data_IF_489305343366
#
_entry.id   IF_489305343366
#
_cell.length_a   1.000
_cell.length_b   1.000
_cell.length_c   1.000
_cell.angle_alpha   90.00
_cell.angle_beta   90.00
_cell.angle_gamma   90.00
#
_symmetry.space_group_name_H-M   'P 1'
#
loop_
_entity.id
_entity.type
_entity.pdbx_description
1 polymer ?
#
# COMPACT_ATOMS: atom_id res chain seq x y z
N UNK A 1 -20.03 -20.00 0.05
CA UNK A 1 -19.65 -18.65 0.88
C UNK A 1 -20.29 -18.25 1.76
N UNK A 2 -20.86 -18.26 3.23
CA UNK A 2 -22.11 -17.88 4.11
C UNK A 2 -22.77 -16.68 3.37
N UNK A 3 -21.81 -15.52 3.28
CA UNK A 3 -22.62 -14.44 3.26
C UNK A 3 -22.81 -13.87 1.99
N UNK A 4 -23.10 -14.37 0.57
CA UNK A 4 -23.75 -14.00 -0.73
C UNK A 4 -24.95 -13.42 -0.15
N UNK A 5 -25.13 -12.20 -0.54
CA UNK A 5 -26.15 -11.34 -0.61
C UNK A 5 -26.90 -10.76 0.50
N UNK A 6 -26.34 -10.75 1.74
CA UNK A 6 -26.64 -9.86 2.83
C UNK A 6 -26.26 -8.62 3.44
N UNK A 7 -27.12 -7.84 3.99
CA UNK A 7 -26.40 -6.51 3.78
C UNK A 7 -25.22 -6.27 4.59
N UNK A 8 -23.55 -6.08 4.22
CA UNK A 8 -22.44 -5.70 5.12
C UNK A 8 -22.63 -5.27 6.27
N UNK A 9 -23.91 -4.32 6.41
CA UNK A 9 -23.98 -3.46 7.91
C UNK A 9 -24.92 -4.55 9.18
N UNK A 10 -25.30 -5.49 8.25
CA UNK A 10 -26.27 -6.57 9.40
C UNK A 10 -24.88 -7.58 9.62
N UNK A 11 -24.08 -7.76 8.86
CA UNK A 11 -23.22 -8.82 9.36
C UNK A 11 -22.05 -8.69 10.33
N UNK A 12 -21.84 -6.62 10.65
CA UNK A 12 -20.71 -6.56 11.20
C UNK A 12 -20.66 -7.13 13.09
N UNK A 13 -21.97 -6.86 13.59
CA UNK A 13 -21.63 -7.61 14.99
C UNK A 13 -21.27 -9.19 15.02
N UNK A 14 -21.34 -10.12 13.92
CA UNK A 14 -21.05 -11.19 13.53
C UNK A 14 -19.38 -11.38 13.74
N UNK A 15 -19.04 -10.53 12.57
CA UNK A 15 -17.83 -10.00 12.17
C UNK A 15 -16.76 -9.56 13.58
N UNK A 16 -17.55 -8.84 13.95
CA UNK A 16 -17.04 -8.19 15.64
C UNK A 16 -16.68 -9.26 16.08
N UNK A 17 -17.56 -10.24 16.76
CA UNK A 17 -17.55 -11.77 17.58
C UNK A 17 -16.80 -12.60 17.36
N UNK A 18 -16.30 -12.74 15.74
CA UNK A 18 -15.43 -13.44 15.48
C UNK A 18 -13.77 -12.80 15.24
N UNK A 19 -13.59 -11.80 15.62
CA UNK A 19 -12.29 -11.19 16.19
C UNK A 19 -11.85 -11.02 17.50
N UNK A 20 -13.46 -10.73 18.09
CA UNK A 20 -13.42 -11.19 19.83
C UNK A 20 -12.44 -12.35 20.08
N UNK A 21 -13.06 -13.66 19.21
CA UNK A 21 -12.85 -15.03 19.51
C UNK A 21 -11.29 -15.06 19.28
N UNK A 22 -10.98 -14.47 18.12
CA UNK A 22 -9.54 -14.56 17.60
C UNK A 22 -8.48 -14.08 18.45
N UNK A 23 -8.87 -12.81 19.14
CA UNK A 23 -8.21 -12.06 20.26
C UNK A 23 -7.88 -12.88 21.48
N UNK A 24 -8.89 -13.52 21.47
CA UNK A 24 -8.72 -14.19 23.04
C UNK A 24 -8.34 -15.21 22.61
N UNK A 25 -8.23 -16.33 21.79
CA UNK A 25 -7.56 -17.10 20.99
C UNK A 25 -5.98 -17.14 21.12
N UNK A 26 -5.73 -16.06 21.22
CA UNK A 26 -4.35 -15.50 20.84
C UNK A 26 -3.64 -14.46 22.07
N UNK A 27 -4.37 -14.33 22.80
CA UNK A 27 -4.44 -13.66 24.44
C UNK A 27 -4.23 -12.11 23.68
N UNK A 28 -4.62 -11.47 23.19
CA UNK A 28 -4.64 -9.98 23.20
C UNK A 28 -5.69 -9.65 24.32
N UNK A 29 -5.28 -8.42 24.51
CA UNK A 29 -6.16 -7.29 25.41
C UNK A 29 -6.85 -6.79 24.51
N UNK A 30 -8.52 -6.72 24.51
CA UNK A 30 -9.12 -5.72 24.22
C UNK A 30 -8.59 -3.98 24.67
N UNK A 31 -8.46 -3.21 23.76
CA UNK A 31 -8.06 -1.72 24.06
C UNK A 31 -9.41 -1.05 24.05
N UNK A 32 -9.82 -0.85 25.27
CA UNK A 32 -10.94 -0.22 25.94
C UNK A 32 -10.87 1.52 25.72
N UNK A 33 -11.02 2.07 24.87
CA UNK A 33 -11.30 3.45 24.65
C UNK A 33 -11.67 4.35 25.81
N UNK A 34 -11.55 4.26 26.91
CA UNK A 34 -12.12 5.61 27.89
C UNK A 34 -12.46 6.68 27.46
N UNK A 35 -12.33 7.38 26.33
CA UNK A 35 -12.88 8.82 25.21
C UNK A 35 -13.39 8.46 24.74
N UNK A 36 -14.78 9.03 24.85
CA UNK A 36 -15.18 9.44 23.49
C UNK A 36 -14.39 10.00 21.71
N UNK A 37 -15.08 9.39 20.58
CA UNK A 37 -14.58 10.06 19.56
C UNK A 37 -14.23 11.22 19.09
N UNK A 38 -13.50 11.73 19.01
CA UNK A 38 -13.09 12.88 18.67
C UNK A 38 -13.96 13.28 17.35
N UNK A 39 -14.61 14.61 17.05
CA UNK A 39 -15.22 14.92 15.87
C UNK A 39 -14.59 14.05 14.57
N UNK A 40 -13.08 14.21 14.44
CA UNK A 40 -12.09 13.43 13.59
C UNK A 40 -12.47 11.90 13.65
N UNK A 41 -12.50 11.42 14.49
CA UNK A 41 -12.64 9.95 14.59
C UNK A 41 -13.94 9.42 14.27
N UNK A 42 -15.16 10.38 14.36
CA UNK A 42 -16.27 10.65 14.40
C UNK A 42 -16.81 10.23 12.75
N UNK A 43 -16.09 10.84 12.04
CA UNK A 43 -15.65 10.92 10.56
C UNK A 43 -14.76 9.40 10.35
N UNK A 44 -16.07 8.14 10.16
CA UNK A 44 -15.14 6.93 9.79
C UNK A 44 -13.99 6.56 8.75
N UNK A 45 -13.16 6.01 9.45
CA UNK A 45 -12.03 5.78 8.16
C UNK A 45 -12.44 5.31 7.00
N UNK A 46 -11.68 5.98 6.11
CA UNK A 46 -11.96 5.51 4.28
C UNK A 46 -13.39 5.59 4.11
N UNK A 47 -14.19 6.53 5.15
CA UNK A 47 -15.47 7.40 4.43
C UNK A 47 -15.51 8.36 3.21
N UNK A 48 -16.65 8.57 2.32
CA UNK A 48 -16.18 9.65 1.56
C UNK A 48 -15.93 10.84 1.90
N UNK A 49 -16.27 11.13 2.87
CA UNK A 49 -16.39 12.24 3.74
C UNK A 49 -15.01 12.60 4.25
N UNK A 50 -14.24 11.57 4.82
CA UNK A 50 -13.13 11.35 5.59
C UNK A 50 -12.00 12.22 4.76
N UNK A 51 -12.22 11.46 3.18
CA UNK A 51 -11.66 11.60 1.95
C UNK A 51 -11.93 13.75 1.44
N UNK A 52 -12.54 13.68 1.40
CA UNK A 52 -13.44 15.31 1.04
C UNK A 52 -12.57 16.26 2.33
N UNK A 53 -12.53 15.93 3.68
CA UNK A 53 -11.87 16.59 4.27
C UNK A 53 -10.67 16.62 4.33
N UNK A 54 -10.11 15.81 3.75
CA UNK A 54 -8.45 15.70 3.43
C UNK A 54 -8.24 16.31 2.19
N UNK A 55 -8.67 15.72 1.50
CA UNK A 55 -8.36 16.93 -0.27
C UNK A 55 -8.69 18.78 0.16
N UNK A 56 -9.74 19.20 1.31
CA UNK A 56 -9.69 20.44 1.44
C UNK A 56 -8.75 21.26 2.06
N UNK A 57 -7.96 20.42 3.19
CA UNK A 57 -6.63 20.93 3.69
C UNK A 57 -5.52 20.81 2.67
N UNK A 58 -5.67 19.47 1.75
CA UNK A 58 -4.58 19.57 0.53
C UNK A 58 -4.76 20.61 -0.50
N UNK A 59 -5.96 21.38 -0.73
CA UNK A 59 -6.16 22.18 -1.74
C UNK A 59 -5.85 23.58 -0.71
N UNK A 60 -6.24 23.68 0.41
CA UNK A 60 -5.97 25.15 1.15
C UNK A 60 -4.67 25.60 1.49
N UNK A 61 -4.15 24.06 1.97
CA UNK A 61 -2.35 24.47 2.06
C UNK A 61 -1.40 24.36 0.70
N UNK A 62 -2.26 24.52 -0.73
CA UNK A 62 -1.39 24.30 -1.85
C UNK A 62 -0.27 23.81 -1.79
N UNK A 63 -0.91 22.07 -1.11
CA UNK A 63 0.46 21.51 -1.48
C UNK A 63 1.03 21.44 -3.13
N UNK A 64 1.95 20.99 -3.41
CA UNK A 64 3.01 21.02 -4.66
C UNK A 64 3.13 20.10 -5.38
N UNK A 65 2.68 18.82 -4.46
CA UNK A 65 2.43 17.49 -5.14
C UNK A 65 1.34 16.50 -4.38
N UNK A 66 0.40 16.33 -5.14
CA UNK A 66 -0.62 15.41 -4.82
C UNK A 66 -0.61 13.76 -5.40
N UNK A 67 -0.42 13.08 -4.38
CA UNK A 67 -0.42 11.75 -5.07
C UNK A 67 -2.02 10.60 -5.02
N UNK A 68 -2.50 10.74 -5.68
CA UNK A 68 -4.12 9.22 -5.71
C UNK A 68 -3.32 8.11 -5.46
N UNK A 69 -2.94 7.63 -4.35
CA UNK A 69 -2.88 6.18 -4.53
C UNK A 69 -4.39 5.15 -4.78
N UNK A 70 -5.40 5.76 -3.97
CA UNK A 70 -6.47 4.87 -4.08
C UNK A 70 -7.73 6.12 -4.32
N UNK A 71 -8.64 6.06 -5.27
CA UNK A 71 -9.55 6.59 -5.68
C UNK A 71 -9.62 7.61 -7.11
N UNK A 72 -10.37 8.45 -7.26
CA UNK A 72 -10.28 9.16 -8.84
C UNK A 72 -9.83 10.42 -8.43
N UNK A 73 -8.99 11.21 -8.70
CA UNK A 73 -8.61 12.65 -8.47
C UNK A 73 -9.13 13.46 -9.46
N UNK A 74 -9.93 13.08 -10.22
CA UNK A 74 -10.90 14.02 -11.34
C UNK A 74 -11.85 15.25 -10.38
N UNK A 75 -12.47 14.33 -9.25
CA UNK A 75 -13.42 15.79 -8.99
C UNK A 75 -12.55 16.92 -7.70
N UNK A 76 -11.40 17.32 -7.68
CA UNK A 76 -10.25 18.34 -7.54
C UNK A 76 -9.43 18.70 -8.27
N UNK A 77 -9.20 17.94 -9.73
CA UNK A 77 -8.20 18.09 -10.18
C UNK A 77 -8.23 19.76 -11.01
N UNK A 78 -9.27 20.65 -11.23
CA UNK A 78 -9.52 21.97 -11.43
C UNK A 78 -9.05 23.12 -10.43
N UNK A 79 -9.52 22.18 -9.27
CA UNK A 79 -8.56 23.45 -7.86
C UNK A 79 -7.43 22.96 -7.48
N UNK A 80 -7.04 21.38 -7.76
CA UNK A 80 -5.48 21.39 -7.84
C UNK A 80 -4.58 22.22 -8.78
N UNK A 81 -5.07 22.28 -10.53
CA UNK A 81 -4.67 23.27 -11.51
C UNK A 81 -4.28 24.34 -11.42
N UNK A 82 -5.15 25.02 -10.26
CA UNK A 82 -5.60 26.04 -9.98
C UNK A 82 -4.21 26.37 -9.00
N UNK A 83 -3.90 25.74 -7.97
CA UNK A 83 -3.02 25.78 -7.08
C UNK A 83 -1.82 25.85 -7.74
N UNK A 84 -1.48 25.03 -8.97
CA UNK A 84 -0.47 24.60 -9.66
C UNK A 84 0.38 23.53 -9.14
N UNK A 85 -0.39 22.76 -8.27
CA UNK A 85 -0.49 21.30 -7.76
C UNK A 85 -0.29 20.17 -8.81
N UNK A 86 1.05 19.38 -8.55
CA UNK A 86 1.33 18.11 -9.38
C UNK A 86 0.46 16.89 -8.86
N UNK A 87 0.14 16.64 -9.83
CA UNK A 87 -0.91 15.18 -9.42
C UNK A 87 -0.74 13.90 -10.12
N UNK A 88 -0.30 13.01 -9.27
CA UNK A 88 0.38 12.04 -10.04
C UNK A 88 -0.82 10.66 -9.54
N UNK A 89 -0.72 9.39 -10.30
CA UNK A 89 -2.00 8.44 -9.71
C UNK A 89 -1.59 7.17 -10.26
N UNK A 90 -1.90 5.99 -9.19
CA UNK A 90 -1.15 5.27 -8.85
C UNK A 90 -2.25 4.33 -9.83
N UNK A 91 -1.67 3.57 -11.06
CA UNK A 91 -2.23 2.47 -11.68
C UNK A 91 -2.16 1.22 -11.61
N UNK A 92 -2.48 0.10 -11.40
CA UNK A 92 -2.76 -1.61 -11.11
C UNK A 92 -2.98 -1.61 -12.78
N UNK A 93 -3.51 -1.03 -14.12
CA UNK A 93 -4.08 -1.90 -15.79
C UNK A 93 -3.69 -0.78 -16.01
N UNK A 94 -3.78 -1.56 -17.19
CA UNK A 94 -3.62 -0.17 -18.19
C UNK A 94 -5.37 0.52 -18.69
N UNK A 95 -6.39 -0.43 -18.30
CA UNK A 95 -7.33 0.60 -18.75
C UNK A 95 -7.68 1.91 -17.55
N UNK A 96 -6.70 1.84 -16.67
CA UNK A 96 -6.95 3.18 -16.09
C UNK A 96 -6.13 3.68 -16.05
N UNK A 97 -4.70 3.72 -16.55
CA UNK A 97 -4.20 4.82 -17.43
C UNK A 97 -5.00 5.24 -18.53
N UNK A 98 -5.79 4.59 -18.87
CA UNK A 98 -6.50 5.18 -20.46
C UNK A 98 -7.86 6.55 -19.40
N UNK A 99 -7.98 6.13 -18.47
CA UNK A 99 -8.99 6.83 -18.08
C UNK A 99 -8.24 7.86 -16.95
N UNK A 100 -7.07 7.80 -16.54
CA UNK A 100 -6.55 9.07 -15.33
C UNK A 100 -5.85 10.26 -16.71
N UNK A 101 -5.24 10.00 -17.68
CA UNK A 101 -4.57 10.45 -18.96
C UNK A 101 -5.55 11.64 -19.73
N UNK A 102 -6.92 10.61 -19.66
CA UNK A 102 -8.28 12.01 -19.87
C UNK A 102 -8.33 12.82 -18.74
N UNK A 103 -7.87 12.33 -17.57
CA UNK A 103 -8.14 13.44 -16.35
C UNK A 103 -7.13 14.54 -16.26
N UNK A 104 -5.49 14.71 -17.62
CA UNK A 104 -4.87 15.69 -17.44
C UNK A 104 -3.65 15.36 -16.15
N UNK A 105 -3.54 14.62 -15.36
CA UNK A 105 -2.47 13.99 -14.59
C UNK A 105 -1.18 14.08 -15.05
N UNK A 106 -0.25 15.09 -14.06
CA UNK A 106 1.38 15.00 -14.97
C UNK A 106 2.43 13.66 -14.34
N UNK A 107 2.09 12.86 -13.66
CA UNK A 107 2.04 11.17 -13.77
C UNK A 107 1.93 10.28 -13.29
N UNK A 108 2.32 8.80 -13.75
CA UNK A 108 1.23 7.54 -13.60
C UNK A 108 2.66 6.86 -13.12
N UNK A 109 2.05 6.39 -11.91
CA UNK A 109 2.78 5.05 -11.43
C UNK A 109 2.13 3.69 -11.22
N UNK A 110 2.91 3.44 -12.23
CA UNK A 110 2.45 1.71 -12.79
C UNK A 110 3.08 0.52 -11.74
N UNK A 111 2.03 0.17 -10.96
CA UNK A 111 2.19 -0.02 -9.19
C UNK A 111 1.72 -1.95 -9.84
N UNK A 112 2.78 -2.83 -9.94
CA UNK A 112 2.54 -4.24 -10.46
C UNK A 112 2.18 -5.11 -9.13
N UNK A 113 1.73 -6.36 -9.32
CA UNK A 113 1.42 -7.13 -8.17
C UNK A 113 2.41 -7.56 -6.84
N UNK A 114 4.07 -7.43 -7.32
CA UNK A 114 4.74 -7.58 -6.04
C UNK A 114 4.75 -6.33 -5.11
N UNK A 115 4.04 -5.58 -5.41
CA UNK A 115 3.84 -4.18 -4.10
C UNK A 115 3.02 -4.66 -3.14
N UNK A 116 3.70 -3.99 -2.18
CA UNK A 116 2.50 -3.82 -0.53
C UNK A 116 1.64 -3.29 -0.87
N UNK A 117 0.98 -3.33 0.38
CA UNK A 117 -0.59 -2.53 0.21
C UNK A 117 -1.39 -3.37 -0.86
N UNK A 118 -2.86 -2.61 -1.21
CA UNK A 118 -3.09 -2.19 -2.19
C UNK A 118 -3.10 -2.63 -3.65
N UNK A 119 -3.06 -4.04 -4.22
CA UNK A 119 -2.60 -3.88 -5.51
C UNK A 119 -3.32 -4.38 -6.27
N UNK A 120 -2.97 -4.58 -7.89
CA UNK A 120 -3.01 -5.66 -9.18
C UNK A 120 -2.75 -6.62 -8.95
N UNK A 121 -3.45 -7.67 -9.46
CA UNK A 121 -3.07 -9.09 -9.82
C UNK A 121 -1.94 -8.73 -11.34
N UNK A 122 -1.73 -7.84 -11.90
CA UNK A 122 -0.66 -8.22 -12.95
C UNK A 122 0.56 -7.94 -12.77
N UNK A 123 1.63 -8.58 -12.94
CA UNK A 123 3.16 -8.38 -12.09
C UNK A 123 3.51 -7.06 -12.56
N UNK A 124 5.11 -6.87 -12.60
CA UNK A 124 5.25 -5.52 -12.24
C UNK A 124 6.44 -5.69 -13.82
N UNK A 125 6.97 -6.19 -14.06
CA UNK A 125 7.52 -6.95 -15.22
C UNK A 125 6.43 -6.66 -16.57
N UNK A 126 5.31 -7.09 -16.56
CA UNK A 126 4.43 -7.20 -17.13
C UNK A 126 3.93 -5.79 -17.41
N UNK A 127 3.33 -5.26 -16.58
CA UNK A 127 2.61 -3.75 -16.23
C UNK A 127 3.23 -2.54 -16.91
N UNK A 128 4.96 -2.41 -16.28
CA UNK A 128 5.39 -1.27 -16.52
C UNK A 128 5.41 -0.86 -17.88
N UNK A 129 5.87 -1.93 -19.28
CA UNK A 129 5.99 -1.53 -20.18
C UNK A 129 4.29 -1.27 -21.07
N UNK A 130 3.18 -1.85 -20.83
CA UNK A 130 2.22 -1.43 -21.04
C UNK A 130 1.57 -0.61 -20.92
N UNK A 131 1.42 0.12 -19.76
CA UNK A 131 1.56 1.32 -19.04
C UNK A 131 2.27 2.36 -19.62
N UNK A 132 3.47 2.36 -19.72
CA UNK A 132 4.10 3.11 -20.72
C UNK A 132 3.88 3.78 -22.18
N UNK A 133 3.87 2.61 -22.90
CA UNK A 133 2.72 2.18 -23.87
C UNK A 133 1.40 3.01 -24.45
N UNK A 134 0.62 3.23 -22.73
CA UNK A 134 -0.27 3.96 -23.08
C UNK A 134 -0.67 5.00 -22.22
N UNK A 135 0.33 5.86 -21.70
CA UNK A 135 0.79 6.84 -21.15
C UNK A 135 0.42 8.25 -22.12
N UNK A 136 0.42 7.75 -23.54
CA UNK A 136 0.81 8.59 -24.52
C UNK A 136 1.48 9.91 -24.04
N UNK A 137 2.54 9.91 -23.44
CA UNK A 137 3.80 10.52 -23.03
C UNK A 137 3.74 11.55 -21.68
N UNK A 138 2.58 10.73 -21.06
CA UNK A 138 2.73 11.22 -19.54
C UNK A 138 3.75 10.31 -18.93
N UNK A 139 4.60 10.63 -18.05
CA UNK A 139 6.08 10.55 -17.49
C UNK A 139 5.28 9.49 -16.31
N UNK A 140 5.71 8.02 -17.00
CA UNK A 140 5.58 6.77 -15.76
C UNK A 140 6.91 6.47 -14.75
N UNK A 141 5.84 6.66 -13.75
CA UNK A 141 7.16 5.56 -12.41
C UNK A 141 6.64 3.87 -12.20
N UNK A 142 7.47 3.09 -12.69
CA UNK A 142 7.57 1.94 -12.23
C UNK A 142 7.51 1.72 -10.71
N UNK A 143 6.37 1.00 -10.02
CA UNK A 143 6.62 0.25 -8.73
C UNK A 143 5.90 -1.23 -8.26
N UNK A 144 6.38 -1.24 -7.23
CA UNK A 144 5.67 -2.55 -7.11
C UNK A 144 7.65 -3.37 -7.43
N UNK A 145 7.95 -4.43 -5.52
CA UNK A 145 9.05 -5.66 -5.86
C UNK A 145 10.42 -5.05 -6.21
N UNK A 146 10.48 -3.30 -6.39
CA UNK A 146 11.75 -2.37 -6.58
C UNK A 146 12.42 -2.05 -4.77
N UNK A 147 13.32 -2.82 -4.63
CA UNK A 147 13.98 -2.97 -3.61
C UNK A 147 15.35 -2.57 -3.26
N UNK A 148 16.05 -2.20 -4.32
CA UNK A 148 17.18 -1.98 -4.76
C UNK A 148 17.40 -1.24 -5.89
N UNK A 149 18.90 -1.00 -6.00
CA UNK A 149 19.32 -0.15 -7.54
C UNK A 149 19.29 -0.82 -9.13
N UNK A 150 19.39 -3.02 -8.51
CA UNK A 150 18.95 -3.47 -9.77
C UNK A 150 17.36 -3.11 -10.19
N UNK A 151 16.41 -3.10 -9.53
CA UNK A 151 14.76 -2.98 -9.49
C UNK A 151 14.71 -1.55 -10.28
N UNK A 152 15.31 -0.31 -9.51
CA UNK A 152 15.29 1.03 -10.29
C UNK A 152 16.01 0.62 -12.19
N UNK A 153 17.24 0.38 -12.37
CA UNK A 153 17.45 0.16 -13.69
C UNK A 153 16.44 -1.01 -14.17
N UNK A 154 15.60 -1.95 -14.09
CA UNK A 154 15.37 -2.77 -14.91
C UNK A 154 13.89 -1.79 -15.09
N UNK A 155 13.13 -1.08 -13.97
CA UNK A 155 11.91 -0.47 -14.28
C UNK A 155 12.62 0.69 -15.81
N UNK A 156 13.63 1.26 -15.33
CA UNK A 156 13.67 2.39 -16.47
C UNK A 156 14.30 1.60 -17.58
N UNK A 157 14.50 0.39 -17.82
CA UNK A 157 14.82 -0.45 -18.97
C UNK A 157 13.27 -0.79 -19.07
N UNK A 158 12.36 -0.67 -18.40
CA UNK A 158 11.31 -1.14 -19.13
C UNK A 158 9.98 -0.10 -19.68
N UNK A 159 10.94 1.23 -20.10
CA UNK A 159 10.36 2.53 -20.66
C UNK A 159 9.83 3.12 -19.22
N UNK A 160 9.95 3.06 -17.76
CA UNK A 160 9.41 4.23 -16.70
C UNK A 160 11.03 5.20 -16.86
N UNK A 161 10.47 6.47 -16.76
CA UNK A 161 10.96 7.69 -16.05
C UNK A 161 11.84 7.39 -14.57
N UNK A 162 11.44 6.28 -13.66
CA UNK A 162 11.52 6.36 -12.52
C UNK A 162 10.99 5.53 -12.19
N UNK A 163 11.23 5.19 -10.67
CA UNK A 163 10.91 4.09 -9.47
C UNK A 163 9.94 4.85 -8.51
N UNK A 164 9.14 4.21 -7.99
CA UNK A 164 8.14 4.31 -6.73
C UNK A 164 8.02 3.20 -6.07
N UNK A 165 8.89 3.14 -4.59
CA UNK A 165 9.32 2.07 -3.65
C UNK A 165 9.18 2.51 -2.46
N UNK A 166 8.30 1.54 -1.70
CA UNK A 166 7.40 1.31 -0.42
C UNK A 166 8.47 0.90 0.80
N UNK A 167 8.47 -0.26 0.33
CA UNK A 167 8.84 -1.74 1.48
C UNK A 167 10.34 -1.29 1.95
N UNK A 168 11.18 -0.73 0.93
CA UNK A 168 12.32 -0.40 1.85
C UNK A 168 12.42 0.97 2.61
N UNK A 169 12.15 1.61 1.89
CA UNK A 169 11.70 3.21 2.65
C UNK A 169 10.85 3.14 4.23
N UNK A 170 10.37 1.33 4.44
CA UNK A 170 9.37 1.61 5.54
C UNK A 170 10.40 0.72 5.95
N UNK A 171 11.83 -0.28 5.87
CA UNK A 171 12.58 -0.37 7.29
C UNK A 171 14.08 0.92 7.54
N UNK A 172 13.04 2.24 7.16
CA UNK A 172 13.87 3.00 7.34
C UNK A 172 14.12 3.48 8.95
N UNK A 173 15.29 4.21 9.55
CA UNK A 173 14.74 5.00 11.27
C UNK A 173 13.73 5.64 11.34
N UNK A 174 13.34 6.66 10.10
CA UNK A 174 12.63 7.84 9.79
C UNK A 174 11.11 7.39 9.65
N UNK A 175 10.92 5.90 9.64
CA UNK A 175 9.29 5.56 9.35
C UNK A 175 8.60 5.53 10.30
N UNK A 176 7.45 6.00 10.34
CA UNK A 176 6.34 5.82 11.73
C UNK A 176 5.44 4.81 11.52
N UNK A 177 6.18 3.58 11.14
CA UNK A 177 5.75 2.36 11.72
C UNK A 177 6.29 1.83 13.01
N UNK A 178 5.47 0.82 13.48
CA UNK A 178 5.62 0.27 14.91
C UNK A 178 7.42 -0.55 14.66
N UNK A 179 7.93 -0.82 15.61
CA UNK A 179 9.63 -1.12 15.71
C UNK A 179 9.26 -3.09 15.25
N UNK A 180 8.45 -3.29 15.82
CA UNK A 180 7.93 -4.83 15.10
C UNK A 180 7.55 -5.33 13.88
N UNK A 181 6.73 -4.05 13.68
CA UNK A 181 6.83 -4.38 11.90
C UNK A 181 7.96 -3.98 10.98
N UNK A 182 8.88 -2.98 11.58
CA UNK A 182 10.03 -3.18 11.38
C UNK A 182 11.45 -3.96 11.03
N UNK A 183 10.85 -5.08 11.95
CA UNK A 183 11.57 -6.26 12.47
C UNK A 183 10.67 -7.53 11.80
N UNK A 184 9.09 -7.55 11.47
CA UNK A 184 8.40 -8.68 10.10
C UNK A 184 9.60 -8.36 9.12
N UNK A 185 10.00 -6.97 8.92
CA UNK A 185 10.44 -6.54 7.53
C UNK A 185 11.93 -7.42 6.87
N UNK A 186 12.54 -7.05 8.51
CA UNK A 186 13.67 -7.60 8.32
C UNK A 186 13.97 -9.17 8.21
N UNK A 187 13.14 -9.41 9.12
CA UNK A 187 13.15 -11.30 9.37
C UNK A 187 12.47 -12.09 7.95
N UNK A 188 11.36 -11.59 7.21
CA UNK A 188 10.99 -12.04 6.14
C UNK A 188 11.71 -12.26 5.02
N UNK A 189 11.50 -13.34 4.27
CA UNK A 189 11.83 -13.25 2.75
C UNK A 189 10.77 -13.24 1.70
N UNK A 190 11.56 -13.19 0.70
CA UNK A 190 10.62 -13.07 -1.03
C UNK A 190 9.00 -13.68 -0.66
N UNK A 191 8.98 -15.27 0.20
CA UNK A 191 8.06 -16.07 0.59
C UNK A 191 7.03 -15.15 1.52
N UNK A 192 7.40 -14.43 2.69
CA UNK A 192 6.87 -14.17 3.60
C UNK A 192 5.62 -13.29 3.42
N UNK A 193 5.16 -12.94 1.95
CA UNK A 193 3.99 -12.13 1.75
C UNK A 193 3.06 -12.90 1.47
N UNK A 194 1.75 -12.73 1.47
CA UNK A 194 0.57 -12.87 0.82
C UNK A 194 -0.49 -11.86 0.65
N UNK A 195 -1.30 -12.19 -0.56
CA UNK A 195 -2.62 -10.99 -0.81
C UNK A 195 -3.35 -11.16 0.35
N UNK A 196 -4.36 -10.89 0.83
CA UNK A 196 -5.39 -10.78 1.61
C UNK A 196 -6.22 -9.77 1.74
N UNK A 197 -7.34 -10.11 2.02
CA UNK A 197 -8.29 -9.17 2.17
C UNK A 197 -8.84 -9.23 3.31
N UNK A 198 -8.19 -9.45 4.86
CA UNK A 198 -8.27 -9.63 5.83
C UNK A 198 -8.28 -8.38 6.86
N UNK A 199 -8.06 -7.27 6.03
CA UNK A 199 -7.83 -6.27 6.42
C UNK A 199 -8.99 -5.13 6.63
N UNK A 200 -8.74 -4.44 5.00
CA UNK A 200 -9.70 -3.20 4.55
C UNK A 200 -11.03 -4.13 3.54
N UNK A 201 -10.97 -5.63 3.06
CA UNK A 201 -11.62 -5.81 2.66
C UNK A 201 -11.67 -6.10 0.68
N UNK A 202 -10.47 -5.02 0.58
CA UNK A 202 -9.64 -5.06 -0.47
C UNK A 202 -8.75 -5.87 -0.75
N UNK A 203 -8.34 -6.63 -2.06
CA UNK A 203 -6.91 -7.36 -1.87
C UNK A 203 -5.97 -6.22 -1.38
N UNK A 204 -4.79 -6.60 -0.85
CA UNK A 204 -3.51 -6.27 -0.51
C UNK A 204 -2.34 -7.35 -0.69
N UNK A 205 -1.37 -6.94 -0.47
CA UNK A 205 -0.04 -7.50 -0.27
C UNK A 205 0.48 -7.29 1.05
N UNK A 206 0.41 -8.42 2.17
CA UNK A 206 0.70 -7.91 3.48
C UNK A 206 1.43 -9.44 3.62
N UNK A 207 2.55 -8.77 4.84
CA UNK A 207 3.44 -10.03 5.78
C UNK A 207 2.66 -11.14 5.89
N UNK A 208 2.86 -12.31 5.71
CA UNK A 208 1.74 -13.54 6.50
C UNK A 208 1.74 -13.31 7.91
N UNK A 209 0.88 -13.55 8.14
CA UNK A 209 0.72 -13.73 9.77
C UNK A 209 -1.02 -14.35 10.36
N UNK A 210 -0.60 -14.88 11.69
CA UNK A 210 -1.84 -15.55 12.21
C UNK A 210 -3.24 -15.17 11.99
N UNK A 211 -3.45 -13.57 11.35
CA UNK A 211 -4.61 -12.90 11.24
C UNK A 211 -5.05 -13.48 9.75
N UNK A 212 -4.20 -13.12 8.92
CA UNK A 212 -4.11 -13.57 7.69
C UNK A 212 -4.04 -14.71 7.11
N UNK A 213 -3.62 -15.85 7.77
CA UNK A 213 -4.14 -17.11 7.97
C UNK A 213 -5.24 -17.74 8.48
N UNK A 214 -6.00 -16.79 9.38
CA UNK A 214 -7.12 -16.94 10.01
C UNK A 214 -8.42 -16.84 9.21
N UNK A 215 -7.95 -15.28 8.48
CA UNK A 215 -9.28 -14.97 7.42
C UNK A 215 -9.07 -15.88 5.90
N UNK A 216 -8.05 -16.88 5.92
CA UNK A 216 -7.57 -18.01 4.98
C UNK A 216 -8.25 -19.35 4.94
N UNK A 217 -8.22 -19.53 6.25
CA UNK A 217 -9.08 -20.70 6.52
C UNK A 217 -10.71 -20.66 6.89
N UNK A 218 -10.71 -19.32 6.91
CA UNK A 218 -12.48 -18.89 7.21
C UNK A 218 -13.15 -19.03 6.52
N UNK A 219 -14.53 -19.30 6.58
CA UNK A 219 -15.81 -19.94 5.71
C UNK A 219 -16.60 -18.65 5.14
N UNK A 220 -16.28 -17.43 5.72
CA UNK A 220 -16.13 -16.23 5.80
C UNK A 220 -15.80 -15.21 4.54
N UNK A 221 -16.59 -14.62 3.96
CA UNK A 221 -15.75 -13.48 3.04
C UNK A 221 -15.13 -12.40 3.96
N UNK A 222 -14.02 -11.72 3.81
CA UNK A 222 -13.84 -10.46 4.42
C UNK A 222 -15.03 -9.64 3.81
N UNK A 223 -15.47 -8.71 4.80
CA UNK A 223 -16.32 -7.51 4.72
C UNK A 223 -15.71 -6.31 3.19
N UNK A 224 -16.60 -5.68 2.92
CA UNK A 224 -15.93 -4.78 1.60
C UNK A 224 -15.63 -3.62 2.89
N UNK A 225 -15.30 -2.99 2.29
CA UNK A 225 -14.90 -1.56 2.72
C UNK A 225 -16.01 -0.65 3.08
N UNK A 226 -15.80 0.14 4.49
CA UNK A 226 -15.50 0.20 5.82
C UNK A 226 -15.58 -0.52 6.66
N UNK A 227 -16.42 -1.53 6.31
CA UNK A 227 -16.86 -2.29 7.53
C UNK A 227 -15.44 -3.49 8.19
N UNK A 228 -15.13 -4.03 7.07
CA UNK A 228 -13.64 -5.12 7.53
C UNK A 228 -12.78 -4.15 8.16
N UNK A 229 -12.35 -2.92 7.88
CA UNK A 229 -10.92 -2.09 8.20
C UNK A 229 -11.74 -2.02 9.52
N UNK A 230 -12.80 -1.82 9.96
CA UNK A 230 -13.40 -1.12 11.56
C UNK A 230 -13.60 -3.01 12.24
N UNK A 231 -13.55 -3.97 11.71
CA UNK A 231 -13.53 -5.36 12.42
C UNK A 231 -11.84 -5.13 12.39
N UNK A 232 -11.10 -5.31 11.68
CA UNK A 232 -9.96 -5.80 11.52
C UNK A 232 -9.33 -4.45 12.81
N UNK A 233 -9.70 -3.56 12.61
CA UNK A 233 -8.90 -2.71 13.22
C UNK A 233 -8.80 -2.46 14.86
N UNK A 234 -10.08 -2.87 15.30
CA UNK A 234 -9.56 -3.41 16.84
C UNK A 234 -8.48 -4.77 17.04
N UNK A 235 -8.35 -5.73 16.12
CA UNK A 235 -8.01 -6.58 16.46
C UNK A 235 -5.86 -6.20 16.66
N UNK A 236 -5.90 -5.01 14.99
CA UNK A 236 -4.64 -4.56 15.00
C UNK A 236 -3.85 -3.67 15.61
N UNK A 237 -4.82 -2.90 16.23
CA UNK A 237 -4.64 -2.03 17.50
C UNK A 237 -4.55 -2.80 18.64
N UNK A 238 -4.53 -3.75 19.17
CA UNK A 238 -4.54 -4.35 20.61
C UNK A 238 -3.66 -5.65 19.90
N UNK A 239 -2.80 -5.61 19.02
CA UNK A 239 -1.66 -6.24 18.45
C UNK A 239 -1.02 -5.16 18.74
N UNK A 240 -0.79 -4.17 17.85
CA UNK A 240 0.28 -3.12 18.21
C UNK A 240 0.68 -2.42 19.53
N UNK A 241 -0.60 -2.31 20.37
CA UNK A 241 -0.03 -1.92 21.63
C UNK A 241 0.62 -2.73 22.59
N UNK A 242 0.78 -4.53 22.17
CA UNK A 242 1.47 -5.60 22.72
C UNK A 242 2.52 -5.65 21.58
N UNK A 243 3.43 -5.53 21.06
CA UNK A 243 4.03 -5.47 19.59
C UNK A 243 3.85 -6.72 19.18
N UNK A 244 2.76 -7.25 18.92
CA UNK A 244 2.86 -8.66 18.12
C UNK A 244 3.10 -8.72 16.91
N UNK A 245 4.17 -8.99 16.46
CA UNK A 245 4.47 -9.16 14.96
C UNK A 245 4.04 -10.54 14.47
N UNK A 246 3.43 -11.45 15.39
CA UNK A 246 2.99 -12.61 14.52
C UNK A 246 1.52 -12.35 14.45
N UNK A 247 0.62 -11.20 14.36
CA UNK A 247 -0.76 -10.67 14.18
C UNK A 247 -0.31 -9.97 13.37
N UNK A 248 0.10 -8.62 13.46
CA UNK A 248 0.39 -7.54 12.75
C UNK A 248 1.07 -6.94 12.47
N UNK A 249 2.03 -8.18 11.16
CA UNK A 249 3.46 -7.69 10.75
C UNK A 249 3.72 -6.26 9.84
N UNK A 250 2.17 -5.70 9.55
CA UNK A 250 2.42 -4.73 8.23
C UNK A 250 2.11 -5.10 6.83
N UNK A 251 2.28 -4.40 6.13
CA UNK A 251 2.29 -4.54 4.71
C UNK A 251 3.87 -4.16 4.26
N UNK A 252 3.90 -5.20 3.18
CA UNK A 252 5.27 -5.16 2.54
C UNK A 252 5.27 -5.47 1.06
N UNK A 253 6.02 -5.52 0.26
CA UNK A 253 6.04 -6.24 -1.14
C UNK A 253 7.06 -7.86 -1.41
N UNK A 254 7.26 -7.80 -2.40
CA UNK A 254 7.98 -9.16 -2.48
C UNK A 254 9.77 -8.64 -2.77
N UNK A 255 9.70 -7.55 -2.99
CA UNK A 255 10.57 -7.43 -2.79
C UNK A 255 11.45 -7.25 -1.07
N UNK A 256 10.69 -7.60 -0.43
CA UNK A 256 11.20 -7.28 1.17
C UNK A 256 12.39 -8.52 1.48
N UNK A 257 12.49 -9.64 0.72
CA UNK A 257 13.81 -10.23 0.72
C UNK A 257 15.00 -9.82 0.64
N UNK A 258 15.16 -8.49 -0.06
CA UNK A 258 16.52 -7.79 -0.43
C UNK A 258 16.50 -6.55 0.90
N UNK A 259 15.76 -6.75 1.64
CA UNK A 259 16.14 -5.61 2.78
C UNK A 259 16.64 -6.49 4.47
N UNK A 260 17.98 -5.98 4.80
CA UNK A 260 18.85 -6.63 5.63
C UNK A 260 18.60 -6.10 6.72
N UNK A 261 18.42 -4.67 7.35
CA UNK A 261 18.52 -4.11 8.25
C UNK A 261 17.40 -2.72 8.41
N UNK A 262 17.56 -2.45 9.57
CA UNK A 262 16.50 -0.85 9.96
C UNK A 262 17.76 -0.17 9.70
N UNK A 263 18.04 0.71 8.87
CA UNK A 263 19.07 2.30 8.61
C UNK A 263 18.49 3.02 7.81
N UNK A 264 19.16 4.19 8.02
CA UNK A 264 18.50 5.92 7.76
C UNK A 264 18.18 6.17 6.42
N UNK A 265 16.91 6.52 6.18
CA UNK A 265 16.64 6.80 4.86
C UNK A 265 17.60 7.55 3.64
N UNK A 266 18.13 8.05 4.36
CA UNK A 266 19.50 8.71 3.43
C UNK A 266 20.35 7.94 2.78
N UNK A 267 20.72 7.32 3.96
CA UNK A 267 21.46 5.87 3.20
C UNK A 267 20.73 4.88 2.19
N UNK A 268 19.74 4.42 2.44
CA UNK A 268 18.94 3.43 1.43
C UNK A 268 18.58 4.68 -0.08
N UNK A 269 18.35 5.91 -0.05
CA UNK A 269 18.62 6.66 -1.04
C UNK A 269 19.94 6.24 -1.73
N UNK A 270 21.13 6.59 -1.02
CA UNK A 270 22.31 6.23 -1.57
C UNK A 270 22.56 5.07 -2.09
N UNK A 271 22.48 3.45 -1.21
CA UNK A 271 22.62 2.61 -2.43
C UNK A 271 21.41 2.29 -2.99
N UNK A 272 20.24 3.15 -3.50
CA UNK A 272 19.55 2.48 -4.63
C UNK A 272 20.01 3.41 -5.42
N UNK A 273 20.37 4.71 -5.48
CA UNK A 273 20.96 5.55 -6.67
C UNK A 273 22.84 4.62 -7.32
N UNK A 274 23.66 4.57 -6.27
CA UNK A 274 24.69 4.08 -6.91
C UNK A 274 24.63 2.36 -7.45
N UNK A 275 23.38 1.62 -6.77
CA UNK A 275 23.04 0.18 -6.87
C UNK A 275 22.54 0.20 -8.69
N UNK A 276 21.68 1.53 -8.90
CA UNK A 276 21.16 1.79 -10.19
C UNK A 276 22.30 2.10 -11.24
N UNK A 277 22.92 3.35 -11.19
CA UNK A 277 24.44 3.41 -11.93
C UNK A 277 25.45 2.08 -12.11
N UNK A 278 25.61 1.59 -10.59
CA UNK A 278 26.41 0.52 -11.40
C UNK A 278 25.98 -0.85 -12.37
N UNK A 279 24.50 -0.68 -12.06
CA UNK A 279 23.64 -1.73 -12.34
C UNK A 279 23.73 -1.48 -14.25
N UNK A 280 23.80 -0.41 -14.34
CA UNK A 280 24.32 0.38 -15.79
C UNK A 280 25.77 0.57 -16.68
N UNK A 281 26.26 0.33 -15.65
CA UNK A 281 27.95 0.52 -15.99
C UNK A 281 28.16 -1.08 -16.50
N UNK A 282 27.48 -1.77 -15.39
CA UNK A 282 28.15 -3.46 -15.73
C UNK A 282 27.28 -4.09 -16.41
N UNK A 283 25.64 -3.51 -17.33
CA UNK A 283 25.21 -3.65 -18.29
C UNK A 283 25.88 -3.76 -20.09
N UNK A 284 27.04 -2.82 -19.71
CA UNK A 284 27.59 -2.41 -20.98
C UNK A 284 28.64 -3.53 -21.63
N UNK A 285 28.82 -4.81 -20.82
CA UNK A 285 29.84 -5.86 -21.21
C UNK A 285 28.38 -7.15 -22.44
N UNK A 286 27.17 -6.44 -21.90
CA UNK A 286 26.39 -7.06 -22.55
C UNK A 286 25.60 -6.32 -24.48
N UNK A 287 26.21 -5.56 -24.48
CA UNK A 287 26.11 -4.10 -25.46
C UNK A 287 27.36 -4.44 -26.53
N UNK A 288 29.09 -4.71 -25.93
CA UNK A 288 30.07 -5.10 -26.63
C UNK A 288 30.22 -6.20 -27.56
#
# INVERSE_FOLDING_TARGET
>A
KQNRGKDPADLVQEYQNMAKNFMNEHGLKMIEHDRKPTEIESVGLFTKEFFEEQMEVVIEEKVPVYAAGLGNPAPWMERLKANNTKVMTVVGAVRHTVKVSSAGVDAIVAQGHDAGGHNSPIGTMALIPQVVDAANGIPVLGAGGICDGRGIAAAIMLGAEGAWIGSAFLASEEAGIHKHQKQAIIDSTEEGTVISRSITGKPARIIRSAWTDFWERSEHEPLPMPFQSAVAGAVLASADSEERQDINPGFAGQGIGLIKSVRPAAEIMADLVEGMEKTFRDSRKWMS
#
